data_IF_424031635299
#
_entry.id   IF_424031635299
#
_cell.length_a   1.000
_cell.length_b   1.000
_cell.length_c   1.000
_cell.angle_alpha   90.00
_cell.angle_beta   90.00
_cell.angle_gamma   90.00
#
_symmetry.space_group_name_H-M   'P 1'
#
loop_
_entity.id
_entity.type
_entity.pdbx_description
1 polymer ?
#
# COMPACT_ATOMS: atom_id res chain seq x y z
N UNK A 1 41.88 33.35 0.16
CA UNK A 1 40.79 32.40 -0.58
C UNK A 1 39.57 32.28 0.71
N UNK A 2 38.63 32.92 0.94
CA UNK A 2 37.85 32.30 2.20
C UNK A 2 37.08 31.50 2.25
N UNK A 3 36.96 30.25 2.56
CA UNK A 3 36.44 29.04 2.62
C UNK A 3 34.67 28.94 3.35
N UNK A 4 33.86 29.04 2.36
CA UNK A 4 32.16 29.29 2.90
C UNK A 4 31.75 28.00 4.03
N UNK A 5 31.75 28.64 5.15
CA UNK A 5 31.26 27.94 5.93
C UNK A 5 29.96 27.12 5.83
N UNK A 6 29.82 25.92 5.57
CA UNK A 6 28.78 24.64 5.39
C UNK A 6 27.58 25.33 6.96
N UNK A 7 26.77 25.63 6.65
CA UNK A 7 25.45 25.01 8.29
C UNK A 7 25.31 23.94 8.37
N UNK A 8 25.40 23.76 9.15
CA UNK A 8 24.57 22.18 9.56
C UNK A 8 23.53 21.89 9.62
N UNK A 9 23.27 20.94 8.78
CA UNK A 9 21.83 20.38 8.28
C UNK A 9 21.01 19.68 9.93
N UNK A 10 20.23 20.57 10.30
CA UNK A 10 20.05 20.22 11.64
C UNK A 10 18.43 19.54 11.26
N UNK A 11 18.20 17.88 12.06
CA UNK A 11 16.92 17.48 11.24
C UNK A 11 16.16 17.41 12.83
N UNK A 12 15.12 18.27 12.44
CA UNK A 12 14.09 18.27 13.49
C UNK A 12 13.72 17.45 14.58
N UNK A 13 13.56 17.20 15.64
CA UNK A 13 13.38 16.74 16.75
C UNK A 13 11.23 16.60 16.75
N UNK A 14 10.57 17.38 16.43
CA UNK A 14 9.55 17.67 15.96
C UNK A 14 8.99 17.22 14.84
N UNK A 15 8.42 16.64 14.16
CA UNK A 15 7.84 16.20 12.58
C UNK A 15 6.13 16.89 12.74
N UNK A 16 6.01 17.79 11.89
CA UNK A 16 4.47 18.96 11.89
C UNK A 16 3.75 16.63 11.29
N UNK A 17 2.33 17.71 11.23
CA UNK A 17 1.35 16.33 10.59
C UNK A 17 1.74 16.59 9.38
N UNK A 18 2.18 17.68 8.90
CA UNK A 18 2.46 17.41 6.77
C UNK A 18 3.51 16.62 6.96
N UNK A 19 4.38 16.54 7.36
CA UNK A 19 5.70 16.35 7.09
C UNK A 19 6.02 14.63 7.62
N UNK A 20 5.18 14.45 8.69
CA UNK A 20 5.36 13.14 9.45
C UNK A 20 4.66 11.88 8.47
N UNK A 21 3.95 12.10 7.55
CA UNK A 21 3.55 10.60 6.67
C UNK A 21 4.71 10.44 5.55
N UNK A 22 5.29 11.66 4.96
CA UNK A 22 6.66 11.72 4.16
C UNK A 22 7.74 11.02 4.90
N UNK A 23 7.86 11.71 6.53
CA UNK A 23 8.86 10.82 6.64
C UNK A 23 8.99 9.19 6.62
N UNK A 24 7.62 8.64 7.06
CA UNK A 24 7.72 7.31 6.70
C UNK A 24 7.34 6.56 5.36
N UNK A 25 7.36 7.27 4.31
CA UNK A 25 7.00 7.16 2.96
C UNK A 25 5.40 6.78 2.83
N UNK A 26 4.68 7.07 3.45
CA UNK A 26 3.24 6.87 3.56
C UNK A 26 2.52 7.74 3.37
N UNK A 27 1.10 7.64 2.48
CA UNK A 27 0.26 8.65 2.01
C UNK A 27 -0.75 8.92 3.32
N UNK A 28 -1.01 10.25 3.74
CA UNK A 28 -1.66 10.99 4.56
C UNK A 28 -2.90 10.31 5.26
N UNK A 29 -3.54 9.27 4.46
CA UNK A 29 -4.89 8.74 4.64
C UNK A 29 -4.41 7.20 5.72
N UNK A 30 -3.25 6.45 4.88
CA UNK A 30 -2.87 5.69 5.49
C UNK A 30 -2.18 6.09 6.99
N UNK A 31 -1.16 6.80 6.93
CA UNK A 31 -0.73 7.36 8.33
C UNK A 31 -1.65 8.32 9.64
N UNK A 32 -3.02 8.71 9.29
CA UNK A 32 -4.07 8.99 10.04
C UNK A 32 -4.54 7.38 10.74
N UNK A 33 -4.75 6.50 10.05
CA UNK A 33 -5.62 5.52 10.55
C UNK A 33 -4.57 4.67 11.15
N UNK A 34 -3.05 4.37 10.53
CA UNK A 34 -2.52 3.28 10.80
C UNK A 34 -1.10 3.78 12.30
N UNK A 35 -0.91 5.12 11.94
CA UNK A 35 0.25 5.87 12.62
C UNK A 35 -0.18 6.25 13.87
N UNK A 36 -0.90 7.65 13.59
CA UNK A 36 -1.30 8.83 14.52
C UNK A 36 -2.21 8.09 15.43
N UNK A 37 -3.38 7.35 15.59
CA UNK A 37 -3.62 6.89 16.76
C UNK A 37 -3.12 6.32 17.81
N UNK A 38 -1.38 5.83 17.73
CA UNK A 38 -0.40 5.44 18.49
C UNK A 38 1.03 6.72 18.87
N UNK A 39 0.72 7.53 18.22
CA UNK A 39 1.51 8.85 18.68
C UNK A 39 0.80 9.98 19.63
N UNK A 40 2.05 10.48 20.53
CA UNK A 40 1.51 11.41 21.40
C UNK A 40 1.45 12.84 20.64
N UNK A 41 0.22 13.44 20.44
CA UNK A 41 -0.15 14.71 19.61
C UNK A 41 0.08 16.02 20.39
N UNK A 42 1.48 16.54 20.15
CA UNK A 42 2.00 17.78 20.73
C UNK A 42 1.22 18.66 19.64
N UNK A 43 0.44 19.63 20.61
CA UNK A 43 -0.18 21.29 19.74
C UNK A 43 1.42 21.76 19.76
N UNK A 44 1.42 22.67 18.32
CA UNK A 44 2.47 24.01 18.37
C UNK A 44 1.55 25.35 17.73
N UNK A 45 1.21 26.24 18.34
CA UNK A 45 0.59 27.13 18.53
C UNK A 45 -0.77 27.85 17.99
N UNK A 46 -1.44 27.76 17.53
CA UNK A 46 -2.61 27.42 17.54
C UNK A 46 -3.65 26.33 16.90
N UNK A 47 -3.05 26.13 15.60
CA UNK A 47 -3.33 24.97 14.59
C UNK A 47 -2.33 23.79 14.36
N UNK A 48 -1.54 24.21 15.08
CA UNK A 48 -0.25 23.20 14.43
C UNK A 48 -0.21 21.66 15.16
N UNK A 49 -0.14 20.82 14.67
CA UNK A 49 0.30 19.49 15.18
C UNK A 49 1.72 18.86 15.12
N UNK A 50 2.23 18.35 16.02
CA UNK A 50 3.53 17.61 15.41
C UNK A 50 3.66 16.68 16.42
N UNK A 51 4.48 15.51 15.86
CA UNK A 51 4.93 14.12 16.85
C UNK A 51 6.52 14.39 16.97
N UNK A 52 6.75 13.81 18.24
CA UNK A 52 7.92 13.30 18.34
C UNK A 52 8.60 12.24 17.11
N UNK A 53 10.08 12.53 16.66
CA UNK A 53 10.68 11.87 15.39
C UNK A 53 10.75 10.22 16.53
N UNK A 54 11.46 10.51 17.46
CA UNK A 54 11.83 8.83 18.01
C UNK A 54 10.73 8.12 18.25
N UNK A 55 9.44 8.61 18.58
CA UNK A 55 8.22 8.20 19.30
C UNK A 55 7.47 7.28 17.48
N UNK A 56 7.80 8.31 16.19
CA UNK A 56 7.53 7.55 15.00
C UNK A 56 8.73 6.36 14.97
N UNK A 57 9.68 6.81 15.30
CA UNK A 57 11.16 5.45 15.14
C UNK A 57 10.29 4.58 15.51
N UNK A 58 10.05 4.42 17.09
CA UNK A 58 9.97 3.14 17.80
C UNK A 58 8.66 2.73 17.08
N UNK A 59 7.49 3.15 16.25
CA UNK A 59 6.44 2.60 16.20
C UNK A 59 7.05 2.42 14.42
N UNK A 60 7.88 2.62 13.86
CA UNK A 60 8.71 1.78 12.64
C UNK A 60 9.09 0.82 12.78
N UNK A 61 10.15 0.66 14.26
CA UNK A 61 10.56 -0.36 14.83
C UNK A 61 9.89 -1.88 15.16
N UNK A 62 8.76 -1.74 15.61
CA UNK A 62 7.49 -2.67 16.00
C UNK A 62 7.36 -2.69 14.76
N UNK A 63 6.54 -1.57 13.51
CA UNK A 63 5.94 -2.31 11.91
C UNK A 63 7.10 -3.16 11.72
N UNK A 64 8.41 -3.22 11.48
CA UNK A 64 9.24 -3.57 10.75
C UNK A 64 9.47 -4.91 11.54
N UNK A 65 8.94 -5.00 12.83
CA UNK A 65 9.19 -6.70 13.40
C UNK A 65 7.83 -7.17 12.88
N UNK A 66 6.92 -6.28 12.87
CA UNK A 66 5.72 -7.53 12.92
C UNK A 66 5.15 -7.33 11.12
N UNK A 67 5.66 -6.96 10.40
CA UNK A 67 5.66 -7.00 8.92
C UNK A 67 6.74 -6.89 7.64
N UNK A 68 7.58 -6.69 8.43
CA UNK A 68 9.03 -6.96 7.66
C UNK A 68 9.75 -8.69 7.28
N UNK A 69 9.56 -8.47 5.97
CA UNK A 69 10.10 -10.08 5.52
C UNK A 69 11.70 -10.02 5.75
N UNK A 70 11.80 -11.29 6.28
CA UNK A 70 13.77 -11.27 6.01
C UNK A 70 13.86 -11.43 4.50
N UNK A 71 14.74 -10.50 4.38
CA UNK A 71 15.32 -10.56 2.68
C UNK A 71 15.62 -12.03 2.62
N UNK A 72 15.18 -12.57 1.74
CA UNK A 72 15.73 -13.81 1.15
C UNK A 72 17.37 -14.13 1.35
N UNK A 73 18.02 -15.09 2.27
CA UNK A 73 19.29 -15.18 2.32
C UNK A 73 20.09 -15.23 1.19
N UNK A 74 20.90 -14.22 1.25
CA UNK A 74 21.60 -14.20 -0.37
C UNK A 74 22.91 -15.02 -0.17
N UNK A 75 23.15 -16.62 -0.41
CA UNK A 75 23.88 -17.27 -0.65
C UNK A 75 22.90 -18.68 -0.83
N UNK A 76 23.11 -19.27 -2.05
CA UNK A 76 23.19 -20.46 -2.71
C UNK A 76 22.00 -21.86 -2.24
N UNK A 77 20.75 -21.08 -1.81
CA UNK A 77 19.81 -21.68 -1.64
C UNK A 77 19.12 -21.87 -3.11
N UNK A 78 19.56 -22.53 -4.09
CA UNK A 78 19.10 -23.35 -5.33
C UNK A 78 17.44 -23.68 -5.25
N UNK A 79 17.23 -22.39 -5.63
CA UNK A 79 15.50 -22.77 -5.48
C UNK A 79 15.20 -24.02 -6.47
N UNK A 80 15.85 -24.64 -6.97
CA UNK A 80 15.68 -26.19 -7.93
C UNK A 80 16.13 -27.09 -7.25
N UNK A 81 15.73 -27.23 -6.06
CA UNK A 81 15.70 -28.84 -5.46
C UNK A 81 14.46 -29.61 -4.89
N UNK A 82 13.52 -28.83 -4.87
CA UNK A 82 12.21 -29.55 -4.28
C UNK A 82 11.76 -30.29 -5.61
N UNK A 83 11.72 -31.20 -5.46
CA UNK A 83 10.94 -32.88 -6.90
C UNK A 83 9.88 -32.51 -6.62
N UNK A 84 9.21 -32.13 -7.86
CA UNK A 84 7.19 -31.81 -7.46
C UNK A 84 6.79 -33.20 -7.09
N UNK A 85 6.37 -33.36 -5.74
CA UNK A 85 5.34 -34.00 -5.86
C UNK A 85 4.34 -34.24 -6.59
N UNK A 86 4.24 -35.16 -7.44
CA UNK A 86 3.14 -34.85 -8.21
C UNK A 86 2.15 -35.24 -7.81
N UNK A 87 0.86 -33.96 -7.18
CA UNK A 87 -0.08 -34.33 -6.78
C UNK A 87 -1.00 -35.60 -7.91
N UNK A 88 -1.47 -36.49 -6.75
CA UNK A 88 -2.08 -37.53 -7.85
C UNK A 88 -3.40 -36.42 -7.39
N UNK A 89 -4.20 -35.84 -8.62
CA UNK A 89 -5.51 -35.42 -8.96
C UNK A 89 -6.20 -36.63 -9.03
N UNK A 90 -6.86 -37.13 -8.26
CA UNK A 90 -7.78 -38.22 -8.77
C UNK A 90 -9.29 -37.06 -9.01
N UNK A 91 -9.71 -37.12 -10.01
CA UNK A 91 -10.23 -36.42 -10.75
C UNK A 91 -12.05 -36.39 -9.98
N UNK A 92 -11.94 -35.98 -8.75
CA UNK A 92 -13.62 -35.94 -7.85
C UNK A 92 -13.86 -34.38 -8.63
N UNK A 93 -14.99 -35.08 -9.41
CA UNK A 93 -16.11 -33.93 -9.89
C UNK A 93 -17.37 -33.26 -9.00
N UNK A 94 -16.58 -31.91 -7.87
CA UNK A 94 -17.42 -31.47 -7.69
C UNK A 94 -19.02 -30.94 -8.16
N UNK A 95 -20.13 -31.84 -8.10
CA UNK A 95 -21.34 -31.27 -8.79
C UNK A 95 -21.38 -30.07 -8.03
N UNK A 96 -21.75 -28.98 -7.75
CA UNK A 96 -21.92 -27.56 -7.18
C UNK A 96 -23.30 -26.85 -8.28
N UNK A 97 -24.50 -27.72 -7.44
CA UNK A 97 -25.69 -26.50 -8.14
C UNK A 97 -26.09 -25.72 -7.28
N UNK A 98 -25.82 -24.27 -8.33
CA UNK A 98 -26.60 -23.57 -7.94
C UNK A 98 -27.12 -22.81 -9.28
N UNK A 99 -28.37 -22.96 -9.67
CA UNK A 99 -28.92 -22.42 -10.92
C UNK A 99 -29.01 -21.07 -10.73
N UNK A 100 -27.88 -20.40 -11.96
CA UNK A 100 -28.03 -18.70 -12.03
C UNK A 100 -28.18 -19.08 -13.28
N UNK A 101 -29.42 -18.02 -13.68
CA UNK A 101 -29.95 -18.34 -14.99
C UNK A 101 -29.36 -17.89 -16.12
N UNK A 102 -28.52 -18.45 -16.87
CA UNK A 102 -28.10 -18.71 -18.46
C UNK A 102 -28.88 -17.45 -19.46
N UNK A 103 -28.29 -16.25 -19.20
CA UNK A 103 -29.01 -15.39 -20.45
C UNK A 103 -28.71 -13.97 -19.96
N UNK A 104 -28.55 -13.99 -18.51
CA UNK A 104 -28.60 -12.45 -18.43
C UNK A 104 -26.82 -11.49 -18.60
N UNK A 105 -25.82 -12.05 -19.05
CA UNK A 105 -24.98 -12.06 -19.62
C UNK A 105 -24.91 -11.51 -21.00
N UNK A 106 -25.98 -12.05 -21.38
CA UNK A 106 -25.98 -12.27 -23.25
C UNK A 106 -26.39 -10.86 -23.61
N UNK A 107 -27.32 -10.83 -22.76
CA UNK A 107 -28.54 -9.92 -22.43
C UNK A 107 -27.74 -7.91 -22.12
N UNK A 108 -26.88 -8.61 -21.53
CA UNK A 108 -26.32 -7.10 -20.54
C UNK A 108 -25.00 -6.55 -22.15
N UNK A 109 -24.55 -8.00 -22.62
CA UNK A 109 -23.68 -7.59 -24.04
C UNK A 109 -24.09 -7.16 -25.12
N UNK A 110 -25.32 -7.23 -25.56
CA UNK A 110 -26.40 -6.57 -26.55
C UNK A 110 -26.81 -5.06 -26.00
N UNK A 111 -26.73 -4.82 -24.66
CA UNK A 111 -27.10 -3.46 -24.53
C UNK A 111 -26.04 -2.29 -24.72
N UNK A 112 -24.55 -3.07 -24.35
CA UNK A 112 -23.45 -1.83 -24.93
C UNK A 112 -23.38 -2.23 -26.20
N UNK A 113 -23.08 -2.86 -26.86
CA UNK A 113 -23.02 -2.94 -28.28
C UNK A 113 -24.11 -1.90 -29.17
N UNK A 114 -25.24 -2.20 -28.88
CA UNK A 114 -26.16 -1.36 -29.48
C UNK A 114 -26.65 0.70 -29.34
N UNK A 115 -25.33 0.94 -28.67
CA UNK A 115 -25.59 2.31 -28.42
C UNK A 115 -24.68 3.00 -29.46
N UNK A 116 -25.17 2.75 -30.53
CA UNK A 116 -24.53 3.61 -31.44
C UNK A 116 -24.48 5.02 -31.51
N UNK A 117 -22.98 5.71 -31.49
CA UNK A 117 -22.75 7.10 -31.58
C UNK A 117 -23.42 7.86 -32.65
N UNK A 118 -24.49 8.46 -32.45
CA UNK A 118 -25.03 9.29 -33.68
C UNK A 118 -23.95 10.45 -33.28
N UNK A 119 -23.37 11.15 -34.41
CA UNK A 119 -22.84 11.78 -34.82
C UNK A 119 -22.98 12.92 -36.24
N UNK A 120 -23.74 13.77 -35.93
CA UNK A 120 -23.84 14.77 -37.59
C UNK A 120 -24.01 16.21 -37.24
N UNK A 121 -23.32 17.23 -36.95
CA UNK A 121 -22.92 18.05 -38.08
C UNK A 121 -24.15 19.35 -38.43
N UNK A 122 -23.89 19.82 -38.19
CA UNK A 122 -24.50 21.39 -38.01
C UNK A 122 -24.15 22.04 -39.84
N UNK A 123 -24.90 22.21 -40.76
CA UNK A 123 -24.90 22.88 -41.75
C UNK A 123 -24.90 24.45 -41.83
#
# INVERSE_FOLDING_TARGET
MSKAVSKPVLIPRLLRLRDAPHYLGMDRNRFNKEVRPYLTEIPIGEQGIAFDRLEIDGWVDEYIQRNGRPGRPTGDQLWDAKKHRASSKELVSGTSTSKSADGVFARALDQVSSRKRNSSSQS
#
